data_IF_501617233276
#
_entry.id   IF_501617233276
#
_cell.length_a   1.000
_cell.length_b   1.000
_cell.length_c   1.000
_cell.angle_alpha   90.00
_cell.angle_beta   90.00
_cell.angle_gamma   90.00
#
_symmetry.space_group_name_H-M   'P 1'
#
loop_
_entity.id
_entity.type
_entity.pdbx_description
1 polymer ?
#
# COMPACT_ATOMS: atom_id res chain seq x y z
N UNK A 1 -7.61 11.30 -9.81
CA UNK A 1 -7.85 9.91 -9.99
C UNK A 1 -6.77 9.38 -10.85
N UNK A 2 -6.00 8.53 -10.53
CA UNK A 2 -4.92 7.61 -11.26
C UNK A 2 -5.25 6.94 -12.36
N UNK A 3 -5.86 7.00 -13.17
CA UNK A 3 -6.27 6.25 -14.26
C UNK A 3 -4.75 5.08 -14.82
N UNK A 4 -4.98 4.39 -14.19
CA UNK A 4 -4.25 3.18 -14.47
C UNK A 4 -5.13 2.24 -15.62
N UNK A 5 -4.45 2.26 -16.51
CA UNK A 5 -5.45 1.36 -17.40
C UNK A 5 -5.37 -0.14 -17.74
N UNK A 6 -5.98 -0.60 -16.92
CA UNK A 6 -5.86 -2.23 -16.66
C UNK A 6 -7.77 -2.33 -16.89
N UNK A 7 -7.79 -2.46 -17.97
CA UNK A 7 -9.88 -2.78 -18.11
C UNK A 7 -9.54 -4.51 -17.94
N UNK A 8 -11.03 -4.94 -16.66
CA UNK A 8 -11.67 -5.77 -16.25
C UNK A 8 -11.14 -6.69 -14.87
N UNK A 9 -9.84 -6.25 -14.34
CA UNK A 9 -9.56 -6.62 -13.03
C UNK A 9 -9.58 -5.52 -11.77
N UNK A 10 -9.88 -4.75 -12.06
CA UNK A 10 -9.34 -3.35 -11.15
C UNK A 10 -10.50 -3.10 -10.14
N UNK A 11 -11.73 -3.97 -10.77
CA UNK A 11 -12.89 -3.44 -9.48
C UNK A 11 -13.06 -4.17 -8.43
N UNK A 12 -12.19 -5.84 -8.50
CA UNK A 12 -12.14 -6.40 -6.80
C UNK A 12 -11.01 -6.10 -6.22
N UNK A 13 -9.59 -5.66 -6.81
CA UNK A 13 -8.63 -4.89 -6.21
C UNK A 13 -8.49 -3.91 -5.65
N UNK A 14 -9.53 -2.95 -5.91
CA UNK A 14 -9.34 -1.63 -5.68
C UNK A 14 -10.65 -1.23 -4.75
N UNK A 15 -12.23 -2.15 -4.78
CA UNK A 15 -12.93 -1.59 -4.06
C UNK A 15 -13.53 -2.54 -2.72
N UNK A 16 -12.58 -3.58 -2.67
CA UNK A 16 -12.52 -4.41 -1.15
C UNK A 16 -10.87 -4.31 -0.58
N UNK A 17 -10.93 -3.72 0.68
CA UNK A 17 -10.38 -3.53 1.70
C UNK A 17 -9.75 -5.35 2.02
N UNK A 18 -8.64 -5.47 1.72
CA UNK A 18 -8.04 -6.93 2.30
C UNK A 18 -8.06 -6.26 3.86
N UNK A 19 -8.60 -7.63 4.65
CA UNK A 19 -8.37 -7.49 6.41
C UNK A 19 -7.03 -9.00 6.37
N UNK A 20 -6.27 -8.20 6.62
CA UNK A 20 -5.01 -9.03 7.06
C UNK A 20 -5.67 -10.81 6.80
N UNK A 21 -4.68 -11.62 5.94
CA UNK A 21 -2.71 -11.72 6.23
C UNK A 21 -2.69 -10.67 5.36
N UNK A 22 -3.10 -10.25 4.13
CA UNK A 22 -2.83 -10.16 3.23
C UNK A 22 -2.48 -8.54 2.91
N UNK A 23 -1.62 -7.88 1.63
CA UNK A 23 -1.08 -7.02 1.43
C UNK A 23 -2.45 -6.00 0.59
N UNK A 24 -2.65 -4.74 0.74
CA UNK A 24 -3.90 -3.99 0.49
C UNK A 24 -3.12 -3.18 -0.47
N UNK A 25 -3.26 -4.13 -1.65
CA UNK A 25 -3.05 -2.57 -2.88
C UNK A 25 -1.80 -2.05 -3.45
N UNK A 26 -0.80 -2.67 -3.01
CA UNK A 26 0.70 -1.89 -2.81
C UNK A 26 0.74 -1.75 -4.50
N UNK A 27 1.22 -0.42 -4.57
CA UNK A 27 2.04 -0.42 -5.51
C UNK A 27 3.71 -0.46 -6.02
N UNK A 28 4.14 -1.46 -6.78
CA UNK A 28 5.40 -1.95 -6.84
C UNK A 28 6.04 -0.79 -8.06
N UNK A 29 7.15 -0.13 -7.83
CA UNK A 29 8.43 0.08 -9.02
C UNK A 29 8.12 1.66 -8.99
N UNK A 30 6.89 2.22 -8.14
CA UNK A 30 6.89 3.81 -8.41
C UNK A 30 7.84 4.70 -8.40
N UNK A 31 8.00 5.44 -9.70
CA UNK A 31 9.16 6.63 -9.79
C UNK A 31 8.57 8.02 -8.71
N UNK A 32 7.11 7.95 -9.04
CA UNK A 32 5.82 9.16 -8.48
C UNK A 32 5.08 8.76 -7.86
N UNK A 33 4.71 9.05 -6.98
CA UNK A 33 2.86 9.20 -6.99
C UNK A 33 2.24 10.33 -6.71
N UNK A 34 0.95 10.08 -7.17
CA UNK A 34 0.41 11.70 -6.62
C UNK A 34 -1.20 11.52 -5.84
N UNK A 35 -1.13 11.98 -4.96
CA UNK A 35 -2.55 12.11 -4.63
C UNK A 35 -3.51 13.36 -4.34
N UNK A 36 -4.54 13.24 -4.32
CA UNK A 36 -5.07 14.87 -4.65
C UNK A 36 -6.75 14.86 -4.23
N UNK A 37 -6.95 15.68 -3.34
CA UNK A 37 -8.70 15.81 -3.08
C UNK A 37 -9.41 15.69 -4.31
N UNK A 38 -10.56 16.42 -4.14
CA UNK A 38 -11.40 16.50 -5.07
C UNK A 38 -11.49 17.86 -5.99
N UNK A 39 -10.65 18.67 -5.06
CA UNK A 39 -10.71 20.45 -5.35
C UNK A 39 -8.96 20.23 -5.63
N UNK A 40 -8.18 19.34 -6.03
CA UNK A 40 -6.79 19.15 -6.38
C UNK A 40 -6.56 19.90 -5.48
N UNK A 41 -6.24 19.73 -4.14
CA UNK A 41 -5.03 19.95 -2.74
C UNK A 41 -4.52 18.56 -2.80
N UNK A 42 -3.50 18.57 -2.75
CA UNK A 42 -2.76 17.47 -1.87
C UNK A 42 -1.06 17.29 -2.24
N UNK A 43 -0.30 16.10 -2.75
CA UNK A 43 1.02 15.80 -2.57
C UNK A 43 1.55 14.99 -3.72
N UNK A 44 2.74 15.26 -4.47
CA UNK A 44 3.32 14.49 -5.51
C UNK A 44 4.98 14.41 -4.44
N UNK A 45 4.64 12.37 -4.29
CA UNK A 45 6.09 12.30 -4.13
C UNK A 45 6.92 11.71 -4.93
N UNK A 46 7.68 12.14 -5.15
CA UNK A 46 8.95 11.80 -6.00
C UNK A 46 10.35 10.66 -5.59
N UNK A 47 10.94 9.96 -5.97
CA UNK A 47 12.23 9.43 -5.39
C UNK A 47 13.20 9.37 -6.68
N UNK A 48 14.40 9.52 -6.72
CA UNK A 48 15.53 9.05 -7.53
C UNK A 48 15.23 7.60 -7.73
N UNK A 49 14.95 6.66 -6.94
CA UNK A 49 14.93 5.12 -7.05
C UNK A 49 12.98 4.63 -6.95
N UNK A 50 13.15 3.49 -7.54
CA UNK A 50 12.12 3.10 -7.69
C UNK A 50 11.34 2.63 -5.84
N UNK A 51 10.04 2.96 -5.97
CA UNK A 51 9.63 2.49 -3.90
C UNK A 51 8.08 1.67 -4.94
N UNK A 52 7.86 1.79 -3.45
CA UNK A 52 6.36 1.08 -3.07
C UNK A 52 5.66 2.23 -2.55
N UNK A 53 4.18 2.27 -2.81
CA UNK A 53 3.10 2.97 -2.35
C UNK A 53 1.90 2.21 -2.18
N UNK A 54 1.07 2.88 -1.54
CA UNK A 54 -0.60 2.67 -1.26
C UNK A 54 -0.69 3.29 -0.51
N UNK A 55 -2.16 3.44 -0.66
CA UNK A 55 -3.13 4.84 -0.26
C UNK A 55 -4.06 3.76 0.38
N UNK A 56 -4.38 4.58 1.67
CA UNK A 56 -5.35 3.39 2.21
C UNK A 56 -6.49 4.72 3.17
N UNK A 57 -7.90 4.20 3.21
CA UNK A 57 -8.59 5.25 3.97
C UNK A 57 -9.11 4.36 5.03
N UNK A 58 -8.60 3.76 5.76
CA UNK A 58 -8.57 2.93 7.12
C UNK A 58 -6.82 2.92 7.88
N UNK A 59 -7.27 2.97 9.04
CA UNK A 59 -6.00 3.07 9.76
C UNK A 59 -5.44 1.49 9.74
N UNK A 60 -4.31 1.58 10.10
CA UNK A 60 -3.56 -0.44 10.56
C UNK A 60 -4.08 -1.00 11.13
N UNK A 61 -4.73 -0.40 12.38
CA UNK A 61 -5.31 -0.97 13.45
C UNK A 61 -6.51 -1.35 13.55
N UNK A 62 -7.19 -0.60 12.48
CA UNK A 62 -8.61 -0.96 11.89
C UNK A 62 -8.60 -2.54 11.34
N UNK A 63 -7.39 -2.46 10.25
CA UNK A 63 -7.18 -3.73 9.28
C UNK A 63 -6.76 -4.99 10.22
N UNK A 64 -5.91 -4.66 11.14
CA UNK A 64 -5.19 -5.58 11.99
C UNK A 64 -5.44 -5.13 13.55
N UNK A 65 -6.20 -5.47 13.97
CA UNK A 65 -6.39 -5.25 15.36
C UNK A 65 -5.94 -6.26 16.73
N UNK A 66 -4.60 -7.27 16.22
CA UNK A 66 -4.17 -7.60 16.90
C UNK A 66 -4.14 -9.11 17.27
N UNK A 67 -3.99 -10.07 18.28
CA UNK A 67 -3.91 -11.89 18.36
C UNK A 67 -4.62 -12.25 18.73
N UNK A 68 -5.71 -11.72 19.42
CA UNK A 68 -7.26 -11.96 19.63
C UNK A 68 -8.78 -11.76 18.97
N UNK A 69 -8.74 -11.62 17.89
CA UNK A 69 -9.34 -11.21 16.40
C UNK A 69 -10.47 -12.11 16.46
N UNK A 70 -11.65 -10.79 16.39
CA UNK A 70 -12.68 -12.02 15.58
C UNK A 70 -12.92 -11.72 14.09
N UNK A 71 -13.12 -12.33 13.17
CA UNK A 71 -13.08 -12.37 11.96
C UNK A 71 -14.42 -11.25 11.93
N UNK A 72 -13.48 -10.50 11.03
CA UNK A 72 -14.22 -9.08 10.13
C UNK A 72 -14.09 -9.30 8.77
N UNK A 73 -15.13 -8.72 8.52
CA UNK A 73 -15.64 -8.51 6.68
C UNK A 73 -15.44 -7.04 6.26
N UNK A 74 -14.97 -6.97 4.96
CA UNK A 74 -14.45 -5.48 4.77
C UNK A 74 -15.88 -4.49 4.82
N UNK A 75 -17.34 -4.70 4.82
CA UNK A 75 -18.23 -3.77 5.41
C UNK A 75 -18.23 -3.60 6.44
N UNK A 76 -17.76 -4.27 7.89
CA UNK A 76 -17.22 -3.77 8.84
C UNK A 76 -16.50 -2.37 9.44
N UNK A 77 -15.58 -2.20 8.34
CA UNK A 77 -14.05 -1.48 8.46
C UNK A 77 -14.71 -0.36 8.59
N UNK A 78 -14.15 0.60 9.99
CA UNK A 78 -14.60 1.96 9.86
C UNK A 78 -13.24 2.76 8.82
N UNK A 79 -13.77 4.00 7.85
CA UNK A 79 -13.26 4.87 7.35
C UNK A 79 -12.34 5.68 8.38
N UNK A 80 -11.02 6.03 7.76
CA UNK A 80 -10.33 6.59 8.71
C UNK A 80 -11.33 8.40 8.15
N UNK A 81 -10.86 9.17 9.01
CA UNK A 81 -11.06 10.71 8.34
C UNK A 81 -10.04 11.05 7.52
N UNK A 82 -8.67 10.07 7.61
CA UNK A 82 -7.52 10.50 6.65
C UNK A 82 -7.08 9.29 5.87
N UNK A 83 -6.32 10.29 4.65
CA UNK A 83 -5.87 9.07 3.71
C UNK A 83 -4.37 8.38 4.40
N UNK A 84 -4.29 7.24 4.72
CA UNK A 84 -3.10 6.86 5.23
C UNK A 84 -2.10 6.26 4.06
N UNK A 85 -1.12 7.01 3.89
CA UNK A 85 -0.18 6.98 2.71
C UNK A 85 1.15 6.21 2.80
N UNK A 86 1.27 5.11 2.81
CA UNK A 86 2.66 4.55 3.21
C UNK A 86 3.37 4.50 1.64
N UNK A 87 4.58 4.83 1.66
CA UNK A 87 5.91 4.85 1.08
C UNK A 87 6.91 3.73 1.40
N UNK A 88 7.15 2.67 0.83
CA UNK A 88 8.31 1.92 1.23
C UNK A 88 9.32 2.20 -0.03
N UNK A 89 10.77 1.85 0.60
CA UNK A 89 11.80 1.66 0.35
C UNK A 89 12.59 0.14 -0.83
N UNK A 90 11.59 -0.74 0.09
CA UNK A 90 11.53 -2.26 -0.01
C UNK A 90 10.56 -2.63 0.39
N UNK A 91 10.29 -3.62 0.14
CA UNK A 91 9.14 -4.86 0.12
C UNK A 91 9.54 -5.84 0.89
N UNK A 92 8.86 -6.87 1.66
CA UNK A 92 9.06 -8.30 1.53
C UNK A 92 8.38 -9.08 0.75
N UNK A 93 8.58 -10.06 0.15
CA UNK A 93 8.18 -10.44 -1.24
C UNK A 93 6.70 -11.09 -0.59
N UNK A 94 5.67 -11.30 -1.33
CA UNK A 94 4.57 -12.06 -0.90
C UNK A 94 4.05 -13.34 -1.55
N UNK A 95 4.62 -14.14 -0.78
CA UNK A 95 3.70 -15.44 -1.40
C UNK A 95 5.38 -17.05 -1.67
N UNK A 96 5.13 -17.15 -0.85
CA UNK A 96 5.93 -19.09 -1.37
C UNK A 96 5.50 -20.27 -2.37
N UNK A 97 5.50 -21.56 -1.96
CA UNK A 97 4.92 -22.26 -2.94
C UNK A 97 3.35 -22.54 -2.16
N UNK A 98 3.60 -22.32 -0.80
CA UNK A 98 2.25 -22.15 -0.20
C UNK A 98 2.20 -21.51 0.86
N UNK A 99 0.85 -21.46 1.25
CA UNK A 99 0.76 -20.58 2.43
C UNK A 99 1.06 -20.83 3.91
N UNK A 100 1.87 -21.95 4.14
CA UNK A 100 2.01 -22.41 5.60
C UNK A 100 3.68 -21.81 5.81
N UNK A 101 4.06 -20.92 5.47
CA UNK A 101 5.05 -20.38 5.75
C UNK A 101 6.44 -20.40 5.03
N UNK A 102 6.42 -20.72 4.19
CA UNK A 102 7.32 -20.90 2.60
C UNK A 102 7.67 -19.66 2.74
N UNK A 103 9.26 -19.20 2.90
CA UNK A 103 9.96 -17.94 2.35
C UNK A 103 9.83 -17.51 0.86
N UNK A 104 9.99 -16.47 0.93
CA UNK A 104 9.51 -15.80 -0.57
C UNK A 104 11.05 -16.58 -1.13
N UNK A 105 10.88 -15.70 -2.88
CA UNK A 105 12.31 -16.16 -3.39
C UNK A 105 13.43 -15.52 -2.87
N UNK A 106 14.24 -16.05 -2.93
CA UNK A 106 15.37 -15.16 -2.53
C UNK A 106 15.83 -13.78 -2.92
N UNK A 107 15.89 -13.52 -4.30
CA UNK A 107 15.66 -11.98 -4.66
C UNK A 107 14.55 -11.07 -4.02
N UNK A 108 13.91 -11.66 -3.44
CA UNK A 108 12.39 -11.00 -2.72
C UNK A 108 12.15 -11.20 -1.53
N UNK A 109 13.60 -11.19 -0.82
CA UNK A 109 13.51 -10.99 1.06
C UNK A 109 14.28 -10.02 1.40
N UNK A 110 13.81 -8.83 2.16
CA UNK A 110 14.44 -7.97 2.64
C UNK A 110 15.07 -8.39 3.91
N UNK A 111 16.83 -7.90 3.44
CA UNK A 111 17.43 -8.39 4.00
C UNK A 111 17.84 -7.39 5.68
N UNK A 112 18.40 -7.74 6.80
CA UNK A 112 18.73 -6.63 7.85
C UNK A 112 19.85 -6.14 7.31
N UNK A 113 20.01 -4.78 7.82
CA UNK A 113 21.67 -4.10 7.08
C UNK A 113 20.70 -2.47 7.45
N UNK A 114 21.76 -1.82 7.37
CA UNK A 114 21.62 -0.52 7.04
C UNK A 114 21.43 -0.39 5.77
N UNK A 115 20.15 0.78 5.52
CA UNK A 115 18.87 1.04 4.44
C UNK A 115 19.10 2.28 4.74
N UNK A 116 18.94 3.18 3.65
CA UNK A 116 18.28 4.42 3.31
C UNK A 116 17.55 4.39 1.88
N UNK A 117 16.29 5.29 2.56
CA UNK A 117 15.29 5.57 1.25
C UNK A 117 15.24 7.07 1.40
N UNK A 118 15.15 7.97 0.49
CA UNK A 118 14.91 9.10 0.51
C UNK A 118 13.84 9.26 -1.42
N UNK A 119 13.22 10.64 -0.38
CA UNK A 119 11.77 10.89 -1.74
C UNK A 119 11.58 12.61 -1.13
N UNK A 120 10.99 13.02 -2.01
CA UNK A 120 10.73 14.52 -1.72
C UNK A 120 9.09 14.07 -2.39
N UNK A 121 8.67 15.09 -1.01
CA UNK A 121 7.25 15.39 -1.15
C UNK A 121 6.69 17.14 -1.93
N UNK A 122 6.68 17.14 -2.87
CA UNK A 122 5.75 18.85 -3.41
C UNK A 122 4.38 18.47 -3.26
N UNK A 123 3.63 19.73 -2.42
CA UNK A 123 2.37 20.15 -2.12
C UNK A 123 1.88 20.25 -3.72
N UNK A 124 0.74 19.83 -3.86
CA UNK A 124 0.09 20.36 -5.06
C UNK A 124 -0.92 21.34 -4.65
N UNK A 125 -1.10 22.31 -5.52
CA UNK A 125 -1.97 23.59 -5.24
C UNK A 125 -2.49 23.08 -6.47
N UNK A 126 -4.24 23.98 -6.77
CA UNK A 126 -5.03 23.87 -8.17
C UNK A 126 -4.44 25.32 -8.48
#
# INVERSE_FOLDING_TARGET
EIRLSLVGSEMCIRDSPYIRPQESGTKSDMRWWKQTDSNGFGLTVKSCQPFYASALNFDTDELDDGDEKEQRHSFNLQKSRFTNLFLDGEHYGVGGENSWGAWPLAPYRVHAGNKSFSFVLVPVKK
#
